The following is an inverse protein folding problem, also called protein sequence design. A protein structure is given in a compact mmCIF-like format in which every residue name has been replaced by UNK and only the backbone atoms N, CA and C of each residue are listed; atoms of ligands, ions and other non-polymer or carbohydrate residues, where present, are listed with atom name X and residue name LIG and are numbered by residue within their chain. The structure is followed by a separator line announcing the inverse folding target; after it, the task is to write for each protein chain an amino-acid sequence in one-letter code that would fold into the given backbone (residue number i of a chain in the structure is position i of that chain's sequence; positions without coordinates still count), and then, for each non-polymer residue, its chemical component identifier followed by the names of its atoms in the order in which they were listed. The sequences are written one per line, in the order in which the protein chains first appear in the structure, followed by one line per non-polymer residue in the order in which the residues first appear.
data_IF_291865483436
#
_entry.id   IF_291865483436
#
_cell.length_a   1.000
_cell.length_b   1.000
_cell.length_c   1.000
_cell.angle_alpha   90.00
_cell.angle_beta   90.00
_cell.angle_gamma   90.00
#
_symmetry.space_group_name_H-M   'P 1'
#
loop_
_entity.id
_entity.type
_entity.pdbx_description
1 polymer ?
#
# COMPACT_ATOMS: atom_id res chain seq x y z
N UNK A 1 37.69 32.86 10.55
CA UNK A 1 37.92 33.55 11.79
C UNK A 1 38.20 34.78 11.63
N UNK A 2 37.92 36.21 11.43
CA UNK A 2 36.30 36.34 11.89
C UNK A 2 35.68 37.39 10.99
N UNK A 3 34.14 37.42 11.15
CA UNK A 3 32.75 37.96 11.10
C UNK A 3 33.42 39.55 10.84
N UNK A 4 32.48 40.42 10.22
CA UNK A 4 31.86 41.44 10.63
C UNK A 4 31.68 42.19 9.13
N UNK A 5 30.67 42.44 8.53
CA UNK A 5 29.91 43.94 8.52
C UNK A 5 28.80 44.07 7.63
N UNK A 6 27.42 43.95 7.89
CA UNK A 6 26.03 43.91 7.77
C UNK A 6 25.82 45.27 6.96
N UNK A 7 24.89 45.52 6.08
CA UNK A 7 24.75 46.89 5.69
C UNK A 7 25.38 48.14 4.76
N UNK A 8 24.28 48.47 3.76
CA UNK A 8 24.09 49.74 3.70
C UNK A 8 23.20 49.62 2.33
N UNK A 9 22.01 50.03 2.90
CA UNK A 9 20.57 50.90 1.87
C UNK A 9 20.26 50.51 0.63
N UNK A 10 19.47 49.95 0.68
CA UNK A 10 18.19 50.07 -0.13
C UNK A 10 17.85 51.93 -0.67
N UNK A 11 17.90 52.30 -2.24
CA UNK A 11 16.42 52.57 -2.71
C UNK A 11 17.21 52.96 -4.19
N UNK A 12 15.87 53.23 -4.96
CA UNK A 12 15.02 53.30 -6.12
C UNK A 12 15.72 52.72 -7.53
N UNK A 13 15.54 52.81 -8.53
CA UNK A 13 14.22 53.29 -9.36
C UNK A 13 14.02 52.43 -10.67
N UNK A 14 13.47 51.27 -11.02
CA UNK A 14 12.42 51.35 -11.40
C UNK A 14 12.18 52.53 -13.02
N UNK A 15 11.83 52.18 -14.37
CA UNK A 15 11.23 52.80 -15.21
C UNK A 15 12.14 53.33 -16.44
N UNK A 16 12.78 52.52 -17.68
CA UNK A 16 12.32 53.26 -18.99
C UNK A 16 13.19 52.44 -19.98
N UNK A 17 12.56 52.56 -20.86
CA UNK A 17 13.29 52.34 -22.22
C UNK A 17 14.70 52.72 -23.15
N UNK A 18 14.90 51.62 -23.72
CA UNK A 18 15.69 52.18 -24.99
C UNK A 18 15.08 52.37 -26.28
N UNK A 19 15.69 53.37 -27.44
CA UNK A 19 16.14 52.73 -28.62
C UNK A 19 17.09 53.73 -29.06
N UNK A 20 17.05 53.69 -30.22
CA UNK A 20 18.69 53.14 -30.98
C UNK A 20 19.06 53.95 -32.19
N UNK A 21 20.55 53.52 -32.18
CA UNK A 21 21.02 53.51 -33.87
C UNK A 21 22.79 53.18 -33.88
N UNK A 22 23.01 52.59 -34.67
CA UNK A 22 24.04 52.24 -35.87
C UNK A 22 25.23 52.36 -35.46
N UNK A 23 26.12 50.91 -36.05
CA UNK A 23 27.17 50.67 -36.73
C UNK A 23 28.70 50.85 -35.84
N UNK A 24 29.94 50.00 -36.48
CA UNK A 24 29.92 48.50 -36.76
C UNK A 24 31.11 47.96 -36.86
N UNK A 25 31.66 47.16 -37.11
CA UNK A 25 33.14 46.41 -37.23
C UNK A 25 33.63 46.22 -35.87
N UNK A 26 34.11 45.19 -35.51
CA UNK A 26 34.63 44.01 -36.04
C UNK A 26 35.97 43.77 -34.83
N UNK A 27 36.00 42.51 -34.90
CA UNK A 27 36.98 42.17 -33.85
C UNK A 27 37.00 42.20 -32.23
N UNK A 28 36.20 41.07 -31.50
CA UNK A 28 36.20 40.96 -30.29
C UNK A 28 34.40 40.31 -29.73
N UNK A 29 34.37 39.23 -30.62
CA UNK A 29 33.11 38.50 -30.35
C UNK A 29 33.66 36.78 -29.59
N UNK A 30 34.96 36.62 -29.97
CA UNK A 30 35.49 35.31 -29.89
C UNK A 30 36.54 35.11 -28.45
N UNK A 31 36.72 35.89 -27.49
CA UNK A 31 37.44 36.55 -26.48
C UNK A 31 36.43 36.69 -25.41
N UNK A 32 35.35 37.29 -25.66
CA UNK A 32 34.65 37.80 -24.17
C UNK A 32 33.34 36.29 -24.26
N UNK A 33 33.26 35.52 -25.43
CA UNK A 33 32.15 34.29 -25.20
C UNK A 33 32.86 33.32 -24.19
N UNK A 34 34.00 33.26 -24.08
CA UNK A 34 34.74 32.29 -23.31
C UNK A 34 35.23 32.83 -21.83
N UNK A 35 34.90 34.26 -21.58
CA UNK A 35 35.69 34.46 -20.13
C UNK A 35 33.80 34.61 -19.48
N UNK A 36 33.04 35.01 -20.37
CA UNK A 36 31.38 34.81 -19.71
C UNK A 36 30.87 33.52 -19.79
N UNK A 37 31.59 32.52 -20.17
CA UNK A 37 30.93 30.87 -19.98
C UNK A 37 31.65 30.57 -18.91
N UNK A 38 33.00 31.50 -18.47
CA UNK A 38 33.98 30.81 -17.15
C UNK A 38 33.56 31.63 -16.00
N UNK A 39 32.96 32.74 -16.03
CA UNK A 39 32.32 33.22 -15.06
C UNK A 39 30.93 32.96 -14.59
N UNK A 40 30.19 32.80 -15.34
CA UNK A 40 28.21 32.29 -15.23
C UNK A 40 28.71 31.14 -14.87
N UNK A 41 29.80 29.98 -15.20
CA UNK A 41 29.88 28.39 -14.74
C UNK A 41 30.37 28.63 -13.34
N UNK A 42 31.22 29.13 -13.00
CA UNK A 42 31.67 29.43 -11.49
C UNK A 42 30.46 30.20 -9.97
N UNK A 43 29.98 31.76 -10.83
CA UNK A 43 29.37 32.22 -9.99
C UNK A 43 27.60 31.15 -10.24
N UNK A 44 27.82 30.16 -10.98
CA UNK A 44 26.33 29.03 -10.75
C UNK A 44 26.47 27.86 -10.03
N UNK A 45 28.28 28.02 -9.66
CA UNK A 45 28.70 26.53 -8.84
C UNK A 45 28.74 27.26 -7.30
N UNK A 46 28.50 28.10 -7.10
CA UNK A 46 29.46 28.71 -5.60
C UNK A 46 27.55 29.37 -4.81
N UNK A 47 26.70 29.18 -5.18
CA UNK A 47 24.95 29.86 -5.28
C UNK A 47 23.89 28.63 -4.95
N UNK A 48 24.70 27.42 -5.02
CA UNK A 48 23.99 26.31 -4.75
C UNK A 48 24.69 25.12 -3.94
N UNK A 49 25.34 26.11 -2.91
CA UNK A 49 25.39 25.20 -1.96
C UNK A 49 24.98 26.16 -0.16
N UNK A 50 24.14 25.37 0.37
CA UNK A 50 23.56 25.98 1.48
C UNK A 50 22.40 26.41 1.25
N UNK A 51 21.09 26.13 0.67
CA UNK A 51 19.55 26.07 0.83
C UNK A 51 18.56 25.31 -0.10
N UNK A 52 19.05 23.84 0.28
CA UNK A 52 18.01 23.05 0.26
C UNK A 52 18.17 21.80 0.92
N UNK A 53 17.98 21.43 2.37
CA UNK A 53 18.02 20.59 3.39
C UNK A 53 16.26 20.38 3.48
N UNK A 54 15.73 18.78 2.99
CA UNK A 54 14.88 18.47 3.38
C UNK A 54 13.69 18.55 2.44
N UNK A 55 13.61 18.15 1.08
CA UNK A 55 12.56 18.02 0.86
C UNK A 55 12.27 16.50 -1.10
N UNK A 56 13.44 15.83 -1.20
CA UNK A 56 13.17 15.58 -2.33
C UNK A 56 13.39 14.05 -2.40
N UNK A 57 12.99 12.99 -1.51
CA UNK A 57 13.06 11.63 -1.57
C UNK A 57 11.40 10.91 -1.77
N UNK A 58 10.91 11.83 -1.33
CA UNK A 58 9.12 11.10 -1.40
C UNK A 58 8.88 10.98 -2.40
N UNK A 59 9.41 10.65 -3.61
CA UNK A 59 8.63 10.39 -5.48
C UNK A 59 8.19 9.04 -5.29
N UNK A 60 7.74 7.92 -5.42
CA UNK A 60 7.25 6.66 -5.45
C UNK A 60 5.91 6.29 -5.25
N UNK A 61 5.60 6.29 -3.88
CA UNK A 61 5.10 5.08 -3.21
C UNK A 61 3.21 5.21 -3.47
N UNK A 62 2.90 5.94 -4.69
CA UNK A 62 1.38 5.95 -4.20
C UNK A 62 0.43 5.22 -5.04
N UNK A 63 0.86 4.26 -5.74
CA UNK A 63 0.84 3.31 -6.67
C UNK A 63 1.09 2.30 -7.55
N UNK A 64 2.91 2.53 -6.51
CA UNK A 64 3.75 2.36 -7.65
C UNK A 64 4.30 0.51 -7.68
N UNK A 65 3.04 -0.25 -7.75
CA UNK A 65 3.08 -1.53 -8.03
C UNK A 65 3.23 -1.57 -9.58
N UNK A 66 2.96 -0.60 -10.19
CA UNK A 66 2.68 -0.42 -11.78
C UNK A 66 3.71 0.25 -12.59
N UNK A 67 5.11 0.82 -12.17
CA UNK A 67 5.94 1.73 -12.67
C UNK A 67 7.47 1.41 -13.14
N UNK A 68 8.19 0.27 -12.39
CA UNK A 68 9.41 0.02 -12.58
C UNK A 68 9.37 -0.96 -13.38
N UNK A 69 9.22 -0.59 -14.99
CA UNK A 69 9.94 -1.45 -15.93
C UNK A 69 10.56 -0.47 -17.17
N UNK A 70 11.88 -0.05 -16.84
CA UNK A 70 12.77 0.00 -17.81
C UNK A 70 14.16 -0.05 -17.73
N UNK A 71 14.96 -0.85 -18.84
CA UNK A 71 16.29 -1.16 -18.26
C UNK A 71 16.86 -2.25 -18.17
N UNK A 72 17.07 -3.14 -19.20
CA UNK A 72 17.97 -4.31 -19.60
C UNK A 72 18.68 -5.40 -18.32
N UNK A 73 18.74 -6.71 -19.52
CA UNK A 73 19.21 -7.88 -19.06
C UNK A 73 20.87 -7.89 -19.17
N UNK A 74 21.43 -8.54 -19.10
CA UNK A 74 21.76 -10.25 -18.50
C UNK A 74 22.73 -10.58 -17.66
N UNK A 75 22.62 -11.79 -16.91
CA UNK A 75 24.06 -12.74 -16.97
C UNK A 75 23.18 -13.88 -15.97
N UNK A 76 23.53 -15.06 -15.88
CA UNK A 76 23.37 -16.10 -15.55
C UNK A 76 24.13 -16.64 -14.10
N UNK A 77 22.89 -17.63 -13.18
CA UNK A 77 23.71 -18.09 -12.01
C UNK A 77 24.15 -19.26 -11.83
N UNK A 78 24.65 -19.34 -11.07
CA UNK A 78 25.93 -20.73 -10.55
C UNK A 78 25.57 -21.29 -8.87
N UNK A 79 25.04 -22.42 -8.98
CA UNK A 79 24.67 -23.42 -8.32
C UNK A 79 25.18 -23.71 -6.82
N UNK A 80 24.72 -24.20 -5.47
CA UNK A 80 25.03 -23.74 -4.29
C UNK A 80 25.62 -25.12 -4.00
N UNK A 81 27.23 -24.92 -3.10
CA UNK A 81 28.23 -25.68 -2.61
C UNK A 81 27.45 -26.04 -1.22
N UNK A 82 27.43 -27.59 -1.02
CA UNK A 82 27.18 -27.92 0.30
C UNK A 82 28.18 -28.33 1.69
N UNK A 83 27.75 -28.28 2.71
CA UNK A 83 28.76 -28.16 3.50
C UNK A 83 27.30 -28.52 5.22
N UNK A 84 28.03 -29.69 5.75
CA UNK A 84 27.68 -30.22 6.68
C UNK A 84 27.54 -29.94 8.14
N UNK A 85 26.66 -30.23 8.94
CA UNK A 85 26.24 -29.79 10.53
C UNK A 85 27.58 -30.22 11.23
N UNK A 86 27.78 -29.56 12.41
CA UNK A 86 27.95 -30.76 13.89
C UNK A 86 27.00 -30.35 14.61
N UNK A 87 26.31 -31.43 15.21
CA UNK A 87 25.53 -31.29 16.80
C UNK A 87 26.17 -31.05 17.71
N UNK A 88 25.59 -30.86 18.89
CA UNK A 88 25.52 -30.31 20.14
C UNK A 88 24.69 -30.58 21.22
N UNK A 89 25.05 -31.52 21.81
CA UNK A 89 23.60 -31.77 23.14
C UNK A 89 22.93 -30.24 24.19
N UNK A 90 22.08 -30.71 24.03
CA UNK A 90 21.60 -29.62 25.40
C UNK A 90 20.99 -30.43 26.08
N UNK A 91 21.56 -30.66 27.59
CA UNK A 91 21.27 -30.57 29.00
C UNK A 91 19.30 -29.98 29.26
N UNK A 92 18.51 -30.60 29.71
CA UNK A 92 17.26 -30.02 30.04
C UNK A 92 16.97 -29.34 31.41
N UNK A 93 16.06 -28.39 31.04
CA UNK A 93 15.47 -27.94 31.90
C UNK A 93 13.91 -28.17 31.62
N UNK A 94 13.57 -27.91 32.97
CA UNK A 94 12.01 -28.91 33.39
C UNK A 94 10.35 -27.60 33.21
N UNK A 95 9.65 -28.49 32.73
CA UNK A 95 8.01 -28.12 32.79
C UNK A 95 7.49 -26.64 32.82
N UNK A 96 7.30 -26.67 31.03
CA UNK A 96 6.07 -25.39 30.94
C UNK A 96 4.69 -26.51 30.53
N UNK A 97 3.84 -25.82 31.01
CA UNK A 97 2.75 -25.83 30.89
C UNK A 97 1.79 -26.29 29.66
N UNK A 98 0.86 -27.09 29.40
CA UNK A 98 0.40 -27.46 28.24
C UNK A 98 -0.32 -26.49 27.71
N UNK A 99 0.01 -25.74 26.91
CA UNK A 99 -0.64 -24.89 25.87
C UNK A 99 -1.19 -25.98 24.73
N UNK A 100 -2.27 -26.40 24.85
CA UNK A 100 -2.61 -27.14 23.72
C UNK A 100 -3.22 -26.41 22.17
N UNK A 101 -1.91 -26.35 21.69
CA UNK A 101 -2.40 -25.89 20.25
C UNK A 101 -3.37 -26.35 19.39
N UNK A 102 -4.58 -25.79 19.77
CA UNK A 102 -5.91 -25.99 18.64
C UNK A 102 -5.18 -26.02 17.74
N UNK A 103 -4.67 -27.08 16.60
CA UNK A 103 -4.76 -27.20 15.23
C UNK A 103 -6.01 -27.69 14.94
N UNK A 104 -7.16 -27.01 14.86
CA UNK A 104 -8.39 -27.49 13.92
C UNK A 104 -8.18 -27.28 12.77
N UNK A 105 -7.38 -27.85 12.15
CA UNK A 105 -7.24 -28.65 10.86
C UNK A 105 -8.52 -28.99 10.52
N UNK A 106 -9.80 -27.84 9.81
CA UNK A 106 -11.09 -28.24 9.40
C UNK A 106 -10.42 -28.11 7.95
N UNK A 107 -10.49 -29.52 7.06
CA UNK A 107 -10.14 -29.46 5.74
C UNK A 107 -10.55 -28.09 5.03
N UNK A 108 -9.67 -27.57 5.00
CA UNK A 108 -9.97 -25.77 3.91
C UNK A 108 -11.05 -26.46 2.69
N UNK A 109 -10.77 -27.29 2.21
CA UNK A 109 -11.31 -28.30 0.78
C UNK A 109 -12.99 -27.99 0.99
N UNK A 110 -13.89 -28.00 2.35
CA UNK A 110 -14.73 -27.56 2.52
C UNK A 110 -15.46 -26.21 2.72
N UNK A 111 -14.41 -25.21 2.81
CA UNK A 111 -15.39 -23.93 3.35
C UNK A 111 -14.91 -23.16 2.18
N UNK A 112 -14.05 -23.49 1.27
CA UNK A 112 -13.15 -22.41 0.42
C UNK A 112 -12.90 -23.18 -0.84
N UNK A 113 -13.94 -22.93 -1.92
CA UNK A 113 -13.49 -23.28 -3.33
C UNK A 113 -13.28 -22.48 -4.66
N UNK A 114 -12.49 -22.75 -5.70
CA UNK A 114 -12.16 -21.87 -6.48
C UNK A 114 -13.80 -21.39 -7.17
N UNK A 115 -13.30 -19.84 -7.44
CA UNK A 115 -14.62 -19.25 -8.47
C UNK A 115 -15.71 -18.76 -7.33
N UNK A 116 -15.81 -19.08 -5.84
CA UNK A 116 -16.71 -18.89 -4.79
C UNK A 116 -16.18 -18.35 -3.61
N UNK A 117 -16.45 -17.05 -3.41
CA UNK A 117 -16.40 -16.66 -1.84
C UNK A 117 -16.12 -17.34 -0.94
N UNK A 118 -15.38 -17.32 -0.25
CA UNK A 118 -15.60 -18.69 1.20
C UNK A 118 -16.39 -17.80 2.30
N UNK A 119 -17.47 -18.65 2.71
CA UNK A 119 -18.49 -18.42 3.77
C UNK A 119 -17.68 -19.31 5.06
N UNK A 120 -17.79 -18.52 5.87
CA UNK A 120 -17.31 -18.85 7.67
C UNK A 120 -18.59 -19.46 8.47
N UNK A 121 -18.38 -20.24 8.92
CA UNK A 121 -19.45 -21.14 9.84
C UNK A 121 -19.51 -20.02 11.24
N UNK A 122 -18.15 -19.87 11.61
CA UNK A 122 -17.64 -19.25 12.97
C UNK A 122 -18.34 -17.33 12.65
N UNK A 123 -18.98 -16.79 13.57
CA UNK A 123 -19.23 -15.34 13.91
C UNK A 123 -18.00 -15.07 15.01
N UNK A 124 -17.04 -13.91 14.35
CA UNK A 124 -15.84 -13.20 15.00
C UNK A 124 -16.38 -11.55 14.69
N UNK A 125 -15.52 -10.97 15.93
CA UNK A 125 -15.60 -9.39 15.26
C UNK A 125 -15.02 -8.84 14.30
N UNK A 126 -13.42 -9.91 14.71
CA UNK A 126 -12.35 -9.54 13.17
C UNK A 126 -12.17 -10.88 12.66
N UNK A 127 -12.03 -10.68 10.95
CA UNK A 127 -11.21 -11.56 10.50
C UNK A 127 -10.44 -11.35 9.70
N UNK A 128 -9.12 -11.66 9.60
CA UNK A 128 -8.04 -11.10 9.37
C UNK A 128 -7.55 -12.44 8.19
N UNK A 129 -7.49 -11.94 6.97
CA UNK A 129 -7.42 -12.90 5.50
C UNK A 129 -5.86 -12.35 5.58
N UNK A 130 -5.02 -13.24 5.41
CA UNK A 130 -3.96 -13.27 4.70
C UNK A 130 -3.58 -14.01 3.18
N UNK A 131 -3.36 -12.92 2.26
CA UNK A 131 -3.19 -13.71 0.78
C UNK A 131 -1.64 -13.76 0.88
N UNK A 132 -1.10 -15.24 0.62
CA UNK A 132 0.32 -15.20 -0.36
C UNK A 132 0.54 -16.49 -1.43
N UNK A 133 2.05 -16.15 -1.56
CA UNK A 133 2.55 -17.34 -2.31
C UNK A 133 3.22 -18.21 -2.88
N UNK A 134 4.71 -17.21 -2.54
CA UNK A 134 5.79 -17.49 -2.30
C UNK A 134 6.78 -17.37 -1.92
N UNK A 135 6.30 -16.31 -0.77
CA UNK A 135 7.33 -15.52 -0.88
C UNK A 135 7.16 -15.59 1.30
N UNK A 136 7.89 -16.72 1.42
CA UNK A 136 8.29 -17.15 2.99
C UNK A 136 8.84 -16.18 4.38
N UNK A 137 9.79 -15.26 3.96
CA UNK A 137 10.22 -14.22 5.22
C UNK A 137 9.33 -13.23 4.85
N UNK A 138 8.69 -13.33 3.72
CA UNK A 138 7.39 -11.79 3.85
C UNK A 138 6.25 -12.16 5.15
N UNK A 139 5.70 -13.26 4.30
CA UNK A 139 4.58 -13.90 5.16
C UNK A 139 4.89 -13.85 6.80
N UNK A 140 6.00 -14.21 7.03
CA UNK A 140 6.22 -15.06 8.35
C UNK A 140 6.19 -13.05 9.21
N UNK A 141 6.83 -11.97 8.35
CA UNK A 141 7.25 -10.58 9.15
C UNK A 141 5.19 -9.99 9.27
N UNK A 142 4.95 -10.44 8.27
CA UNK A 142 3.21 -10.03 8.61
C UNK A 142 2.34 -10.72 9.40
N UNK A 143 2.76 -11.72 9.51
CA UNK A 143 2.09 -12.81 10.80
C UNK A 143 2.82 -12.12 11.98
N UNK A 144 3.52 -12.39 12.40
CA UNK A 144 4.53 -11.73 13.35
C UNK A 144 4.10 -10.15 14.17
N UNK A 145 3.72 -9.54 12.59
CA UNK A 145 3.04 -8.13 13.11
C UNK A 145 1.20 -8.83 13.68
N UNK A 146 1.01 -9.39 13.65
CA UNK A 146 -0.19 -9.89 13.53
C UNK A 146 -0.29 -10.14 15.01
N UNK A 147 0.65 -11.03 15.87
CA UNK A 147 1.04 -11.32 17.16
C UNK A 147 0.37 -10.29 18.05
N UNK A 148 0.59 -9.24 17.99
CA UNK A 148 0.52 -7.87 18.83
C UNK A 148 -0.73 -7.07 18.72
N UNK A 149 -1.58 -7.77 18.09
CA UNK A 149 -3.03 -6.80 17.05
C UNK A 149 -3.79 -6.53 18.84
N UNK A 150 -4.50 -5.44 19.27
CA UNK A 150 -5.25 -5.47 20.52
C UNK A 150 -6.68 -5.46 19.75
N UNK A 151 -7.13 -6.09 20.76
CA UNK A 151 -8.60 -6.66 19.79
C UNK A 151 -9.52 -6.16 21.28
N UNK A 152 -9.16 -5.23 21.89
CA UNK A 152 -10.49 -4.41 22.64
C UNK A 152 -11.47 -5.69 23.55
N UNK A 153 -11.50 -6.45 24.30
CA UNK A 153 -11.81 -7.53 24.13
C UNK A 153 -12.99 -8.36 23.02
N UNK A 154 -12.92 -7.95 22.00
CA UNK A 154 -13.72 -8.96 21.12
C UNK A 154 -12.66 -9.89 20.33
N UNK A 155 -13.64 -10.76 19.41
CA UNK A 155 -12.80 -12.16 18.99
C UNK A 155 -12.33 -12.04 17.75
N UNK A 156 -11.18 -12.29 17.25
CA UNK A 156 -10.97 -12.61 15.95
C UNK A 156 -10.65 -14.17 15.58
N UNK A 157 -10.74 -14.37 13.65
CA UNK A 157 -10.22 -15.38 12.80
C UNK A 157 -8.98 -14.98 12.41
N UNK A 158 -8.28 -16.03 11.93
CA UNK A 158 -7.26 -15.89 11.10
C UNK A 158 -6.80 -16.86 9.71
N UNK A 159 -7.59 -16.41 8.76
CA UNK A 159 -7.27 -17.07 7.25
C UNK A 159 -6.29 -17.08 6.45
N UNK A 160 -5.54 -17.95 6.61
CA UNK A 160 -3.98 -17.56 5.82
C UNK A 160 -4.49 -18.04 4.10
N UNK A 161 -4.43 -17.75 3.16
CA UNK A 161 -4.50 -18.15 1.72
C UNK A 161 -3.03 -18.58 1.07
N UNK A 162 -2.81 -19.53 0.30
CA UNK A 162 -1.87 -19.48 -0.29
C UNK A 162 -1.87 -20.24 -1.38
N UNK A 163 -1.56 -19.48 -2.88
CA UNK A 163 -1.72 -19.56 -3.59
C UNK A 163 -0.69 -20.86 -4.55
N UNK A 164 -1.06 -21.34 -5.72
CA UNK A 164 -0.33 -22.32 -6.26
C UNK A 164 0.34 -21.27 -7.98
N UNK A 165 1.83 -21.77 -8.51
CA UNK A 165 1.93 -21.21 -9.30
C UNK A 165 1.30 -21.18 -10.84
N UNK A 166 1.26 -21.09 -11.62
CA UNK A 166 0.56 -21.16 -12.48
C UNK A 166 0.64 -22.04 -13.61
N UNK A 167 1.84 -23.35 -13.29
CA UNK A 167 2.49 -24.51 -13.73
C UNK A 167 1.67 -25.44 -12.38
N UNK A 168 1.19 -25.14 -11.73
CA UNK A 168 0.81 -25.60 -10.00
C UNK A 168 1.35 -25.82 -9.38
N UNK A 169 2.95 -25.50 -9.21
CA UNK A 169 3.86 -25.59 -8.25
C UNK A 169 3.03 -25.08 -7.26
N UNK A 170 3.40 -25.54 -6.21
CA UNK A 170 2.97 -25.12 -4.54
C UNK A 170 4.27 -25.06 -4.19
N UNK A 171 4.42 -24.46 -3.01
CA UNK A 171 5.66 -23.50 -2.50
C UNK A 171 6.11 -24.15 -0.96
N UNK A 172 6.01 -25.41 -1.01
CA UNK A 172 6.15 -26.48 0.91
C UNK A 172 6.86 -25.27 1.64
N UNK A 173 7.99 -24.81 1.50
CA UNK A 173 8.37 -23.57 2.24
C UNK A 173 8.18 -22.34 2.96
N UNK A 174 6.97 -22.19 2.37
CA UNK A 174 5.99 -20.91 2.55
C UNK A 174 4.81 -21.68 3.37
N UNK A 175 4.68 -22.88 2.97
CA UNK A 175 3.22 -23.61 3.75
C UNK A 175 3.90 -23.76 5.00
N UNK A 176 5.03 -24.24 5.21
CA UNK A 176 5.53 -24.96 6.50
C UNK A 176 6.04 -23.65 7.47
N UNK A 177 6.03 -22.45 7.23
CA UNK A 177 6.16 -21.50 7.88
C UNK A 177 4.80 -20.71 8.33
N UNK A 178 3.71 -20.89 7.36
CA UNK A 178 2.27 -20.29 7.75
C UNK A 178 2.28 -21.59 8.89
N UNK A 179 2.14 -22.66 8.61
CA UNK A 179 1.63 -24.11 9.73
C UNK A 179 2.07 -23.53 11.05
N UNK A 180 3.56 -23.70 11.01
CA UNK A 180 4.15 -23.63 12.17
C UNK A 180 3.93 -22.13 13.01
N UNK A 181 3.60 -21.14 12.36
CA UNK A 181 3.32 -19.63 13.02
C UNK A 181 2.27 -20.06 14.71
N UNK A 182 2.66 -19.83 15.82
CA UNK A 182 1.62 -19.42 16.24
C UNK A 182 0.80 -18.55 16.77
N UNK A 183 -0.02 -18.32 16.40
CA UNK A 183 -1.75 -17.61 16.47
C UNK A 183 -2.16 -18.05 17.88
N UNK A 184 -2.37 -16.81 18.98
CA UNK A 184 -3.03 -16.85 20.33
C UNK A 184 -3.95 -15.69 20.38
N UNK A 185 -4.94 -15.42 19.30
CA UNK A 185 -5.81 -14.41 19.34
C UNK A 185 -7.03 -14.58 18.42
N UNK A 186 -7.04 -16.15 18.80
CA UNK A 186 -8.46 -16.91 18.10
C UNK A 186 -8.19 -17.77 17.70
N UNK A 187 -9.10 -18.51 16.50
CA UNK A 187 -8.91 -19.43 15.57
C UNK A 187 -7.58 -18.94 14.19
N UNK A 188 -7.02 -20.25 13.85
CA UNK A 188 -5.86 -20.07 12.83
C UNK A 188 -6.74 -21.07 11.55
N UNK A 189 -6.27 -20.80 10.60
CA UNK A 189 -7.19 -21.68 9.17
C UNK A 189 -6.34 -21.18 8.26
N UNK A 190 -5.66 -22.88 7.44
CA UNK A 190 -4.30 -22.38 6.26
C UNK A 190 -5.22 -23.08 5.24
N UNK A 191 -5.22 -21.98 4.28
CA UNK A 191 -6.24 -22.94 2.76
C UNK A 191 -5.41 -22.81 1.90
N UNK A 192 -4.77 -23.94 1.14
CA UNK A 192 -4.07 -24.37 -0.06
C UNK A 192 -5.03 -24.05 -1.40
N UNK A 193 -4.95 -23.39 -2.00
CA UNK A 193 -5.75 -23.15 -3.40
C UNK A 193 -5.45 -24.71 -4.01
N UNK A 194 -6.41 -25.85 -4.78
CA UNK A 194 -6.17 -26.78 -5.22
C UNK A 194 -5.52 -26.52 -6.77
N UNK A 195 -5.52 -25.05 -7.45
CA UNK A 195 -5.07 -24.58 -8.33
C UNK A 195 -4.68 -23.04 -8.42
N UNK A 196 -4.11 -22.68 -9.36
CA UNK A 196 -3.46 -20.94 -9.00
C UNK A 196 -4.92 -20.47 -9.81
N UNK A 197 -5.37 -19.52 -8.56
CA UNK A 197 -6.48 -18.58 -8.81
C UNK A 197 -5.76 -17.14 -9.18
N UNK A 198 -4.75 -16.62 -8.88
CA UNK A 198 -3.58 -15.95 -8.81
C UNK A 198 -4.53 -14.59 -7.89
N UNK A 199 -4.24 -13.66 -8.46
CA UNK A 199 -4.76 -12.51 -7.52
C UNK A 199 -5.84 -11.57 -7.46
N UNK A 200 -6.58 -11.85 -8.41
CA UNK A 200 -8.04 -11.95 -8.44
C UNK A 200 -8.86 -13.27 -7.80
N UNK A 201 -8.34 -14.22 -7.66
CA UNK A 201 -8.88 -15.08 -7.08
C UNK A 201 -8.60 -15.21 -5.73
N UNK A 202 -7.52 -14.98 -5.24
CA UNK A 202 -6.95 -15.10 -3.61
C UNK A 202 -7.83 -13.22 -3.07
N UNK A 203 -7.69 -12.39 -3.90
CA UNK A 203 -8.68 -11.16 -3.40
C UNK A 203 -10.24 -11.53 -3.28
N UNK A 204 -11.04 -12.31 -4.15
CA UNK A 204 -12.17 -12.25 -4.54
C UNK A 204 -13.07 -12.88 -3.70
N UNK A 205 -12.54 -14.66 -4.12
CA UNK A 205 -12.55 -15.57 -3.28
C UNK A 205 -12.38 -15.89 -1.71
N UNK A 206 -11.31 -15.46 -0.81
CA UNK A 206 -10.97 -15.39 0.17
C UNK A 206 -11.84 -15.93 1.45
N UNK A 207 -12.90 -14.36 0.83
CA UNK A 207 -14.40 -14.03 2.05
C UNK A 207 -15.66 -13.76 1.22
N UNK A 208 -16.52 -14.15 1.84
CA UNK A 208 -17.85 -13.59 1.84
C UNK A 208 -18.28 -13.02 3.01
N UNK A 209 -19.04 -11.78 3.02
CA UNK A 209 -19.51 -10.93 4.07
C UNK A 209 -20.57 -11.54 5.12
N UNK A 210 -20.22 -11.72 6.20
CA UNK A 210 -21.21 -12.33 7.09
C UNK A 210 -21.83 -10.92 7.96
N UNK A 211 -23.09 -10.81 8.71
CA UNK A 211 -23.73 -9.53 9.50
C UNK A 211 -22.76 -9.64 10.55
N UNK A 212 -22.42 -8.37 11.08
CA UNK A 212 -21.41 -7.84 12.14
C UNK A 212 -20.29 -8.42 12.44
N UNK A 213 -19.52 -8.69 10.73
CA UNK A 213 -17.98 -9.16 10.85
C UNK A 213 -16.97 -8.49 10.37
N UNK A 214 -15.85 -7.44 11.15
CA UNK A 214 -15.57 -6.38 10.09
C UNK A 214 -13.81 -7.47 9.57
N UNK A 215 -13.99 -7.85 8.21
CA UNK A 215 -12.70 -8.40 7.49
C UNK A 215 -11.71 -7.05 7.40
N UNK A 216 -10.71 -7.87 7.86
CA UNK A 216 -9.00 -7.17 7.01
C UNK A 216 -8.88 -8.10 5.99
N UNK A 217 -8.00 -7.75 4.79
CA UNK A 217 -7.35 -8.41 4.01
C UNK A 217 -5.96 -7.22 3.38
N UNK A 218 -4.84 -8.72 3.61
CA UNK A 218 -3.60 -8.16 4.12
C UNK A 218 -3.21 -9.04 2.88
N UNK A 219 -1.78 -8.48 2.20
CA UNK A 219 -1.16 -9.37 1.11
C UNK A 219 0.18 -9.37 2.32
N UNK A 220 1.05 -10.50 2.06
CA UNK A 220 2.18 -10.96 3.05
C UNK A 220 3.07 -10.12 3.02
N UNK A 221 3.19 -8.79 2.25
CA UNK A 221 4.31 -7.49 2.21
C UNK A 221 3.91 -6.56 3.34
N UNK A 222 2.48 -6.67 4.14
CA UNK A 222 2.48 -5.44 4.69
C UNK A 222 2.59 -6.21 6.28
N UNK A 223 2.90 -4.90 6.81
CA UNK A 223 3.34 -5.04 8.78
C UNK A 223 1.89 -3.84 9.00
N UNK A 224 1.54 -4.08 10.18
CA UNK A 224 0.07 -3.67 10.87
C UNK A 224 0.64 -3.26 12.21
N UNK A 225 -0.08 -1.90 12.54
CA UNK A 225 0.38 -1.74 13.78
C UNK A 225 -0.81 -2.23 14.60
N UNK A 226 -0.55 -2.73 16.04
CA UNK A 226 -1.21 -3.31 17.27
C UNK A 226 -2.47 -2.60 17.52
N UNK A 227 -3.02 -1.55 17.05
CA UNK A 227 -3.64 -0.73 16.83
C UNK A 227 -4.71 -0.36 15.48
N UNK A 228 -4.16 -1.22 14.60
CA UNK A 228 -4.97 -1.29 13.58
C UNK A 228 -6.28 -1.71 13.72
N UNK A 229 -6.81 -2.51 14.05
CA UNK A 229 -8.39 -3.08 14.52
C UNK A 229 -8.80 -1.81 15.41
N UNK A 230 -8.55 -1.63 16.41
CA UNK A 230 -9.35 -0.61 17.16
C UNK A 230 -9.50 0.28 16.50
N UNK A 231 -8.78 1.55 15.27
CA UNK A 231 -8.92 2.41 14.35
C UNK A 231 -10.49 1.75 13.33
N UNK A 232 -10.35 0.35 12.73
CA UNK A 232 -11.09 -0.45 11.78
C UNK A 232 -12.52 -0.25 12.95
N UNK A 233 -12.50 -0.78 14.12
CA UNK A 233 -13.85 -0.96 14.60
C UNK A 233 -14.08 0.25 14.72
N UNK A 234 -13.74 1.46 15.21
CA UNK A 234 -14.20 2.76 15.43
C UNK A 234 -14.77 3.17 13.96
N UNK A 235 -14.15 2.89 12.86
CA UNK A 235 -14.54 3.80 11.43
C UNK A 235 -15.79 2.91 10.92
N UNK A 236 -15.89 1.60 11.20
CA UNK A 236 -16.94 0.92 11.04
C UNK A 236 -17.84 1.04 11.68
N UNK A 237 -17.99 1.63 13.10
CA UNK A 237 -19.04 2.03 13.90
C UNK A 237 -19.33 3.31 13.63
N UNK A 238 -18.44 4.02 12.63
CA UNK A 238 -19.06 5.81 12.52
C UNK A 238 -19.50 5.87 11.21
N UNK A 239 -18.83 4.64 10.47
CA UNK A 239 -19.57 5.08 8.81
C UNK A 239 -20.34 3.94 8.71
N UNK A 240 -20.63 2.76 9.25
CA UNK A 240 -20.83 1.62 8.33
C UNK A 240 -22.68 1.80 7.92
N UNK A 241 -23.05 3.07 8.76
CA UNK A 241 -24.48 2.90 7.74
C UNK A 241 -24.37 4.10 6.56
N UNK A 242 -23.33 4.56 6.02
CA UNK A 242 -22.83 5.70 5.09
C UNK A 242 -23.00 4.88 3.39
N UNK A 243 -24.06 4.63 2.64
CA UNK A 243 -24.20 4.04 1.65
C UNK A 243 -23.05 4.56 0.42
N UNK A 244 -22.18 5.65 0.76
CA UNK A 244 -21.34 5.85 0.06
C UNK A 244 -20.24 5.60 0.15
N UNK A 245 -19.79 4.60 1.04
CA UNK A 245 -18.85 3.75 1.28
C UNK A 245 -18.18 2.46 0.91
N UNK A 246 -17.18 2.73 -0.59
CA UNK A 246 -17.17 1.25 -0.20
C UNK A 246 -15.85 0.03 0.28
N UNK A 247 -15.18 0.73 1.46
CA UNK A 247 -14.19 0.18 2.43
C UNK A 247 -13.51 1.00 3.05
N UNK A 248 -12.54 0.27 3.84
CA UNK A 248 -11.64 1.02 4.61
C UNK A 248 -10.43 0.58 4.36
N UNK A 249 -9.33 1.88 4.52
CA UNK A 249 -7.87 1.26 4.46
C UNK A 249 -7.16 1.87 5.80
N UNK A 250 -6.01 0.28 5.66
CA UNK A 250 -4.89 1.50 6.62
C UNK A 250 -3.73 1.96 6.02
N UNK A 251 -3.73 2.10 5.08
CA UNK A 251 -3.38 3.06 3.76
C UNK A 251 -3.30 4.51 4.17
N UNK A 252 -2.28 5.62 4.47
CA UNK A 252 -2.93 7.05 4.32
C UNK A 252 -1.83 7.71 3.51
N UNK A 253 -0.09 7.90 4.00
CA UNK A 253 0.30 8.81 3.61
C UNK A 253 0.99 9.26 2.27
N UNK A 254 0.65 7.69 1.59
CA UNK A 254 1.05 7.15 0.19
C UNK A 254 -0.25 7.69 -1.18
N UNK A 255 -0.76 8.37 -1.09
CA UNK A 255 -1.76 8.44 -2.15
C UNK A 255 -2.08 9.78 -2.56
N UNK A 256 -1.85 9.83 -4.24
CA UNK A 256 -1.70 10.68 -5.26
C UNK A 256 -2.96 11.13 -5.87
N UNK A 257 -2.80 12.09 -6.41
CA UNK A 257 -3.62 12.31 -7.69
C UNK A 257 -3.75 10.93 -8.97
N UNK A 258 -4.36 10.67 -9.36
CA UNK A 258 -4.99 9.88 -10.16
C UNK A 258 -5.07 10.53 -11.37
N UNK A 259 -5.32 11.66 -11.73
CA UNK A 259 -5.46 12.01 -12.98
C UNK A 259 -3.38 13.12 -13.31
N UNK A 260 -2.47 12.61 -13.03
CA UNK A 260 -1.56 13.43 -13.38
C UNK A 260 -0.64 14.43 -12.33
N UNK A 261 -0.15 13.09 -10.85
CA UNK A 261 0.62 13.45 -10.38
C UNK A 261 0.44 14.85 -8.89
N UNK A 262 -0.59 15.11 -9.12
CA UNK A 262 -0.66 16.31 -8.24
C UNK A 262 -0.31 16.01 -6.45
N UNK A 263 0.67 16.45 -5.96
CA UNK A 263 0.72 15.91 -4.72
C UNK A 263 -0.29 15.99 -3.62
N UNK A 264 -0.82 14.99 -3.09
CA UNK A 264 -2.51 15.60 -2.48
C UNK A 264 -2.03 15.52 -0.64
N UNK A 265 -2.96 16.71 -0.40
CA UNK A 265 -2.41 17.15 1.08
C UNK A 265 -4.04 16.77 1.66
N UNK A 266 -4.08 15.91 2.43
CA UNK A 266 -4.53 15.47 3.19
C UNK A 266 -4.95 17.14 4.29
N UNK A 267 -6.53 16.77 4.45
CA UNK A 267 -6.75 17.83 5.93
C UNK A 267 -6.19 18.48 6.97
N UNK A 268 -5.58 19.11 7.72
CA UNK A 268 -4.48 18.96 9.21
C UNK A 268 -5.98 18.79 9.79
N UNK A 269 -7.46 18.66 10.08
CA UNK A 269 -7.84 18.91 10.73
C UNK A 269 -8.94 17.95 11.03
N UNK A 270 -8.68 16.74 10.16
CA UNK A 270 -9.76 15.33 10.24
C UNK A 270 -8.71 14.59 10.13
N UNK A 271 -9.18 13.47 10.88
CA UNK A 271 -8.28 11.81 11.41
C UNK A 271 -8.35 11.19 10.35
N UNK A 272 -9.75 11.80 9.59
CA UNK A 272 -9.96 10.38 8.28
C UNK A 272 -10.18 11.29 7.14
N UNK A 273 -10.07 11.07 5.84
CA UNK A 273 -11.26 11.01 4.87
C UNK A 273 -11.67 10.21 3.85
N UNK A 274 -12.57 10.91 3.02
CA UNK A 274 -12.59 10.06 1.45
C UNK A 274 -12.20 10.26 0.04
N UNK A 275 -12.15 9.60 -0.28
CA UNK A 275 -11.01 8.97 -1.47
C UNK A 275 -11.70 8.14 -2.55
N UNK A 276 -11.73 8.85 -3.89
CA UNK A 276 -12.25 7.82 -5.12
C UNK A 276 -11.20 6.72 -5.54
N UNK A 277 -9.93 6.71 -4.49
CA UNK A 277 -8.80 6.23 -4.97
C UNK A 277 -8.93 4.92 -4.13
N UNK A 278 -9.10 3.92 -4.38
CA UNK A 278 -8.23 2.63 -3.46
C UNK A 278 -7.45 3.07 -2.73
N UNK A 279 -7.35 2.43 -1.44
CA UNK A 279 -5.85 2.03 -0.92
C UNK A 279 -6.04 0.36 -0.24
N UNK A 280 -5.54 -0.64 -1.41
CA UNK A 280 -5.15 -1.49 -1.04
C UNK A 280 -4.44 -2.25 0.16
N UNK A 281 -3.23 -1.58 0.98
CA UNK A 281 -2.67 -1.79 2.12
C UNK A 281 -4.10 -1.68 3.27
N UNK A 282 -4.08 -2.84 4.02
CA UNK A 282 -5.00 -3.57 4.66
C UNK A 282 -6.18 -2.72 4.24
N UNK A 283 -6.77 -3.17 3.19
CA UNK A 283 -8.37 -3.07 2.96
C UNK A 283 -9.13 -4.15 3.61
N UNK A 284 -10.05 -2.88 4.14
CA UNK A 284 -11.62 -3.82 4.77
C UNK A 284 -12.82 -3.13 4.22
N UNK A 285 -13.69 -3.66 3.54
CA UNK A 285 -13.90 -3.85 2.34
C UNK A 285 -15.75 -3.49 3.51
N UNK A 286 -16.62 -2.13 2.83
CA UNK A 286 -17.55 -2.51 3.46
C UNK A 286 -18.78 -3.57 2.90
N UNK A 287 -19.01 -4.57 3.85
CA UNK A 287 -19.82 -5.58 3.85
C UNK A 287 -20.45 -5.63 2.48
N UNK A 288 -21.50 -4.89 2.36
CA UNK A 288 -22.92 -4.45 1.46
C UNK A 288 -22.11 -4.50 0.02
N UNK A 289 -21.47 -3.03 -0.02
CA UNK A 289 -20.80 -2.77 -1.29
C UNK A 289 -19.85 -4.27 -1.71
N UNK A 290 -19.15 -5.11 -0.84
CA UNK A 290 -18.26 -5.87 -1.14
C UNK A 290 -18.77 -6.63 -1.71
N UNK A 291 -19.74 -7.15 -1.36
CA UNK A 291 -20.89 -8.37 -1.90
C UNK A 291 -21.46 -8.11 -3.09
N UNK A 292 -22.26 -6.67 -3.15
CA UNK A 292 -22.26 -6.45 -4.63
C UNK A 292 -20.89 -6.24 -6.00
N UNK A 293 -20.13 -6.01 -5.43
CA UNK A 293 -18.91 -6.03 -6.45
C UNK A 293 -18.70 -7.96 -6.68
N UNK A 294 -18.50 -8.64 -5.79
CA UNK A 294 -17.97 -9.76 -6.01
C UNK A 294 -19.75 -10.44 -7.51
N UNK A 295 -20.80 -10.13 -6.57
CA UNK A 295 -21.87 -10.46 -7.88
C UNK A 295 -21.55 -10.16 -9.15
N UNK A 296 -21.65 -8.55 -8.66
CA UNK A 296 -21.22 -8.22 -10.52
C UNK A 296 -19.77 -8.81 -10.86
N UNK A 297 -18.77 -8.62 -10.84
CA UNK A 297 -17.73 -9.22 -11.07
C UNK A 297 -17.61 -10.60 -11.52
N UNK A 298 -18.07 -11.61 -10.63
CA UNK A 298 -18.35 -13.01 -10.95
C UNK A 298 -19.03 -13.14 -12.44
N UNK A 299 -19.95 -12.10 -13.13
CA UNK A 299 -21.17 -11.70 -14.06
C UNK A 299 -19.90 -11.13 -15.04
N UNK A 300 -19.58 -10.02 -14.75
CA UNK A 300 -18.88 -9.09 -15.85
C UNK A 300 -17.42 -9.28 -16.53
N UNK A 301 -16.81 -10.53 -15.34
CA UNK A 301 -15.80 -11.17 -15.88
C UNK A 301 -15.70 -12.17 -17.37
N UNK A 302 -16.89 -12.60 -17.39
CA UNK A 302 -17.00 -13.79 -18.16
C UNK A 302 -17.23 -13.10 -19.86
N UNK A 303 -17.63 -11.62 -19.61
CA UNK A 303 -17.59 -10.99 -20.97
C UNK A 303 -16.33 -10.42 -21.37
N UNK A 304 -16.11 -11.28 -22.76
CA UNK A 304 -14.44 -10.66 -23.33
C UNK A 304 -14.38 -9.59 -23.70
N UNK A 305 -15.66 -8.87 -24.18
CA UNK A 305 -15.61 -7.49 -24.93
C UNK A 305 -15.40 -6.21 -23.54
N UNK A 306 -15.70 -7.13 -22.12
CA UNK A 306 -15.50 -5.98 -21.36
C UNK A 306 -14.27 -5.30 -20.82
N UNK A 307 -14.04 -4.10 -20.63
CA UNK A 307 -12.60 -3.85 -20.08
C UNK A 307 -13.17 -2.59 -19.14
N UNK A 308 -12.34 -2.63 -17.89
CA UNK A 308 -13.05 -1.53 -16.64
C UNK A 308 -12.63 -0.90 -16.88
N UNK A 309 -12.46 0.02 -17.80
CA UNK A 309 -11.75 1.20 -17.95
C UNK A 309 -12.04 2.46 -17.30
N UNK A 310 -11.99 3.95 -16.55
CA UNK A 310 -12.47 4.65 -15.69
C UNK A 310 -11.29 5.73 -16.53
N UNK A 311 -12.40 6.93 -16.77
CA UNK A 311 -11.46 8.00 -17.62
C UNK A 311 -10.64 9.02 -17.42
N UNK A 312 -9.88 9.37 -17.75
CA UNK A 312 -8.43 10.02 -17.20
C UNK A 312 -8.14 9.75 -15.72
N UNK A 313 -7.91 8.40 -15.72
CA UNK A 313 -7.06 8.12 -14.56
C UNK A 313 -5.72 7.01 -15.18
N UNK A 314 -4.68 7.65 -14.29
CA UNK A 314 -3.79 6.74 -14.78
C UNK A 314 -3.69 5.25 -14.95
N UNK A 315 -4.33 4.79 -13.81
CA UNK A 315 -4.33 3.29 -13.74
C UNK A 315 -4.91 2.47 -14.89
N UNK A 316 -6.16 3.03 -15.42
CA UNK A 316 -6.30 2.72 -16.84
C UNK A 316 -5.57 2.50 -17.94
N UNK A 317 -4.59 3.52 -18.20
CA UNK A 317 -3.12 3.23 -18.93
C UNK A 317 -2.33 2.07 -18.36
N UNK A 318 -2.18 1.71 -17.03
CA UNK A 318 -1.57 0.61 -16.68
C UNK A 318 -2.30 -0.83 -17.01
N UNK A 319 -3.76 -0.71 -16.82
CA UNK A 319 -4.36 -1.84 -17.17
C UNK A 319 -4.23 -2.30 -18.45
N UNK A 320 -4.62 -1.06 -19.52
CA UNK A 320 -4.23 -1.55 -21.05
C UNK A 320 -2.59 -1.81 -21.46
N UNK A 321 -1.73 -1.20 -20.34
CA UNK A 321 -0.46 -2.15 -20.74
C UNK A 321 -0.18 -3.26 -20.35
N UNK A 322 -1.22 -3.81 -19.17
CA UNK A 322 -1.45 -5.46 -18.84
C UNK A 322 -1.77 -6.13 -20.11
N UNK A 323 -3.12 -5.91 -20.50
CA UNK A 323 -3.68 -6.64 -21.64
C UNK A 323 -2.92 -6.45 -22.72
N UNK A 324 -2.26 -5.77 -23.18
CA UNK A 324 -0.92 -5.77 -24.34
C UNK A 324 -0.24 -6.77 -24.07
N UNK A 325 0.57 -6.87 -22.79
CA UNK A 325 0.99 -8.17 -21.78
C UNK A 325 0.50 -9.26 -21.59
N UNK A 326 -0.79 -9.07 -21.54
CA UNK A 326 -1.71 -10.68 -21.27
C UNK A 326 -1.43 -10.72 -19.70
N UNK A 327 -1.17 -9.71 -19.23
CA UNK A 327 -1.19 -10.01 -17.77
C UNK A 327 -2.12 -8.93 -16.46
N UNK A 328 -3.30 -9.03 -17.21
CA UNK A 328 -4.04 -7.83 -16.51
C UNK A 328 -4.78 -8.53 -15.35
N UNK A 329 -4.58 -10.17 -15.36
CA UNK A 329 -4.93 -10.94 -14.51
C UNK A 329 -4.22 -10.53 -13.17
N UNK A 330 -3.34 -9.65 -13.14
CA UNK A 330 -2.59 -8.93 -11.60
C UNK A 330 -3.24 -8.38 -11.28
N UNK A 331 -4.50 -7.46 -11.95
CA UNK A 331 -4.62 -5.94 -11.30
C UNK A 331 -6.11 -5.95 -10.86
N UNK A 332 -6.55 -6.50 -9.77
CA UNK A 332 -7.95 -6.83 -9.56
C UNK A 332 -8.55 -5.42 -9.24
N UNK A 333 -7.56 -4.75 -8.37
CA UNK A 333 -8.31 -3.27 -8.15
C UNK A 333 -8.63 -2.38 -9.33
N UNK A 334 -7.89 -2.63 -11.29
CA UNK A 334 -8.86 -1.77 -11.87
C UNK A 334 -10.33 -2.04 -11.92
N UNK A 335 -10.67 -3.67 -11.41
CA UNK A 335 -12.00 -3.94 -11.11
C UNK A 335 -12.96 -3.38 -10.35
N UNK A 336 -12.30 -3.25 -8.85
CA UNK A 336 -12.95 -2.48 -8.19
C UNK A 336 -12.99 -1.42 -8.37
N UNK A 337 -11.87 -0.52 -8.54
CA UNK A 337 -11.96 1.19 -8.87
C UNK A 337 -13.35 1.13 -10.13
N UNK A 338 -13.20 0.49 -11.40
CA UNK A 338 -14.31 0.83 -12.69
C UNK A 338 -15.66 0.62 -11.15
N UNK A 339 -16.01 -0.03 -10.81
CA UNK A 339 -17.15 -0.59 -9.76
C UNK A 339 -17.44 0.51 -8.59
N UNK A 340 -16.42 0.90 -8.16
CA UNK A 340 -16.55 2.16 -7.16
C UNK A 340 -17.05 3.72 -7.96
N UNK A 341 -15.86 3.39 -9.01
CA UNK A 341 -16.64 5.05 -10.12
C UNK A 341 -18.13 4.77 -10.70
N UNK A 342 -18.89 3.84 -10.46
CA UNK A 342 -20.23 3.48 -10.96
C UNK A 342 -21.13 3.73 -10.54
N UNK A 343 -20.45 3.18 -9.10
CA UNK A 343 -21.74 3.49 -8.16
C UNK A 343 -21.33 4.52 -7.18
N UNK A 344 -20.12 5.26 -7.13
CA UNK A 344 -20.32 6.82 -6.76
C UNK A 344 -19.65 6.44 -5.12
N UNK A 345 -19.02 5.70 -5.03
CA UNK A 345 -18.01 5.61 -3.96
C UNK A 345 -16.66 5.41 -3.51
N UNK A 346 -16.60 5.72 -2.20
CA UNK A 346 -15.35 6.69 -1.72
C UNK A 346 -14.65 5.30 -0.82
N UNK A 347 -13.19 5.40 -0.68
CA UNK A 347 -12.80 4.65 0.05
C UNK A 347 -12.62 5.69 1.40
N UNK A 348 -11.97 4.97 2.81
CA UNK A 348 -12.09 6.04 3.49
C UNK A 348 -10.98 5.57 4.15
N UNK A 349 -10.27 6.41 4.34
CA UNK A 349 -8.53 7.09 4.79
C UNK A 349 -8.19 7.47 6.00
N UNK A 350 -7.35 6.92 6.56
CA UNK A 350 -7.05 7.63 7.82
C UNK A 350 -6.11 8.40 7.38
N UNK A 351 -5.60 9.65 8.45
CA UNK A 351 -4.76 10.88 8.21
C UNK A 351 -3.90 10.95 9.52
N UNK A 352 -3.62 9.95 10.15
CA UNK A 352 -3.11 10.12 11.41
C UNK A 352 -1.65 11.08 11.49
N UNK A 353 -0.59 10.85 10.35
CA UNK A 353 0.33 11.46 10.69
C UNK A 353 -0.06 13.10 10.51
N UNK A 354 -0.42 13.78 9.34
CA UNK A 354 -1.09 15.34 9.36
C UNK A 354 -2.07 15.49 10.50
N UNK A 355 -3.09 14.95 10.87
CA UNK A 355 -3.88 15.17 12.18
C UNK A 355 -2.93 15.58 12.90
N UNK A 356 -2.28 14.26 13.89
CA UNK A 356 -1.71 14.45 15.41
C UNK A 356 -0.07 14.83 14.75
N UNK A 357 0.86 14.91 14.02
CA UNK A 357 1.77 15.27 13.81
C UNK A 357 2.51 14.47 13.37
N UNK A 358 2.54 13.30 14.27
CA UNK A 358 3.06 12.33 14.76
C UNK A 358 3.73 11.65 13.47
N UNK A 359 5.32 10.91 13.58
CA UNK A 359 6.07 10.40 12.50
C UNK A 359 5.36 8.89 12.50
N UNK A 360 5.88 8.16 13.52
CA UNK A 360 4.93 7.16 14.19
C UNK A 360 3.15 7.60 14.39
N UNK A 361 2.88 6.69 13.00
CA UNK A 361 1.23 6.97 12.96
C UNK A 361 0.44 6.17 11.73
N UNK A 362 1.48 5.60 11.02
CA UNK A 362 1.14 4.72 10.07
C UNK A 362 0.06 3.31 11.06
N UNK A 363 -1.04 3.00 10.18
CA UNK A 363 -1.82 1.31 10.61
C UNK A 363 -1.25 0.40 9.67
N UNK A 364 -0.92 0.85 8.49
CA UNK A 364 0.02 -0.67 7.69
C UNK A 364 0.62 0.02 7.18
N UNK A 365 1.98 -0.67 7.01
CA UNK A 365 3.12 0.37 6.01
C UNK A 365 2.99 -0.97 4.99
N UNK A 366 3.38 -1.31 4.06
CA UNK A 366 4.31 -1.88 2.60
C UNK A 366 5.50 -1.92 2.71
N UNK A 367 6.33 -2.86 3.14
CA UNK A 367 7.75 -3.28 2.70
C UNK A 367 8.33 -3.12 1.48
N UNK A 368 7.79 -3.24 0.72
CA UNK A 368 8.43 -3.17 -0.95
C UNK A 368 8.86 -3.89 -1.33
N UNK A 369 8.79 -5.54 -1.11
CA UNK A 369 9.58 -6.86 -1.23
C UNK A 369 9.15 -6.87 -1.96
N UNK A 370 10.65 -7.46 -3.83
CA UNK A 370 10.09 -7.86 -4.55
C UNK A 370 9.04 -9.28 -5.03
N UNK A 371 8.56 -8.40 -5.40
CA UNK A 371 6.64 -9.43 -5.80
C UNK A 371 6.51 -9.54 -7.45
N UNK A 372 4.99 -9.77 -7.59
CA UNK A 372 4.23 -9.59 -8.66
C UNK A 372 4.90 -7.80 -9.29
N UNK A 373 4.91 -6.73 -9.21
CA UNK A 373 4.49 -5.49 -8.86
C UNK A 373 5.73 -4.44 -8.55
N UNK A 374 6.49 -5.28 -7.72
CA UNK A 374 7.67 -4.19 -7.45
C UNK A 374 8.69 -5.05 -7.53
N UNK A 375 10.08 -4.74 -7.99
CA UNK A 375 11.26 -5.16 -8.60
C UNK A 375 12.81 -4.64 -7.39
N UNK A 376 12.16 -3.92 -7.08
CA UNK A 376 13.47 -2.62 -6.12
C UNK A 376 13.59 -3.26 -4.93
N UNK A 377 14.54 -2.98 -4.02
CA UNK A 377 14.94 -3.11 -2.83
C UNK A 377 13.55 -2.72 -1.83
N UNK A 378 13.51 -4.03 -1.02
CA UNK A 378 12.53 -3.92 0.22
C UNK A 378 13.28 -2.94 0.77
N UNK A 379 12.54 -2.23 1.95
CA UNK A 379 12.36 -1.36 2.86
C UNK A 379 12.07 -1.56 3.97
N UNK A 380 12.31 -1.06 5.16
CA UNK A 380 11.85 -1.53 6.72
C UNK A 380 11.61 -0.39 7.03
N UNK A 381 10.58 -0.01 6.82
CA UNK A 381 9.40 1.09 6.99
C UNK A 381 8.65 1.16 9.01
N UNK A 382 8.89 -0.27 9.43
CA UNK A 382 7.75 -0.23 10.56
C UNK A 382 7.87 0.63 11.47
N UNK A 383 9.17 1.21 11.96
CA UNK A 383 8.94 2.14 12.65
C UNK A 383 8.29 3.61 12.25
N UNK A 384 7.24 3.55 11.38
CA UNK A 384 6.75 4.18 10.71
C UNK A 384 5.24 3.80 11.63
N UNK A 385 4.96 2.61 11.98
CA UNK A 385 3.56 2.21 12.15
C UNK A 385 3.38 2.58 13.87
N UNK A 386 2.09 3.34 13.91
CA UNK A 386 1.64 3.71 15.06
C UNK A 386 1.62 2.77 16.51
N UNK A 387 2.40 3.10 17.42
CA UNK A 387 2.98 2.44 18.95
C UNK A 387 2.30 2.76 19.98
N UNK A 388 1.55 4.21 19.88
CA UNK A 388 0.86 4.63 20.86
C UNK A 388 -0.42 5.26 20.55
N UNK A 389 -1.56 4.80 21.65
CA UNK A 389 -2.78 5.10 21.01
C UNK A 389 -3.02 6.51 22.00
N UNK A 390 -3.91 7.58 20.91
CA UNK A 390 -4.47 8.04 21.49
C UNK A 390 -6.48 8.38 20.63
N UNK A 391 -6.95 8.85 22.27
CA UNK A 391 -8.51 9.14 21.68
C UNK A 391 -8.72 9.89 20.52
N UNK A 392 -8.08 10.69 20.19
CA UNK A 392 -8.65 11.72 19.07
C UNK A 392 -8.33 11.15 17.24
N UNK A 393 -7.52 9.89 17.23
CA UNK A 393 -7.48 9.17 16.25
C UNK A 393 -9.00 8.79 15.68
N UNK A 394 -9.95 8.32 16.49
CA UNK A 394 -10.96 8.14 16.42
C UNK A 394 -12.28 9.24 16.82
N UNK A 395 -11.77 10.49 16.58
CA UNK A 395 -12.30 11.56 16.73
C UNK A 395 -12.88 11.96 15.32
N UNK A 396 -13.60 11.16 14.66
CA UNK A 396 -14.04 11.47 13.09
C UNK A 396 -14.83 12.61 12.68
N UNK A 397 -14.63 13.12 11.80
CA UNK A 397 -15.12 14.72 11.37
C UNK A 397 -16.98 13.94 10.89
N UNK A 398 -17.90 14.33 11.12
CA UNK A 398 -19.43 14.60 10.82
C UNK A 398 -19.12 15.26 9.44
N UNK A 399 -18.71 15.75 9.00
CA UNK A 399 -18.55 16.05 7.80
C UNK A 399 -17.37 15.94 7.19
N UNK A 400 -17.50 14.58 6.50
CA UNK A 400 -15.88 14.29 6.02
C UNK A 400 -15.98 13.98 4.64
N UNK A 401 -14.58 14.62 4.30
CA UNK A 401 -14.11 15.60 3.14
C UNK A 401 -14.10 14.62 2.15
N UNK A 402 -14.39 14.91 1.14
CA UNK A 402 -14.41 13.72 0.20
C UNK A 402 -13.39 14.61 -1.31
N UNK A 403 -12.95 13.68 -1.62
CA UNK A 403 -11.70 13.50 -2.81
C UNK A 403 -11.88 12.99 -4.33
N UNK A 404 -12.11 13.67 -5.26
CA UNK A 404 -12.30 12.87 -6.56
C UNK A 404 -10.37 12.89 -7.06
N UNK A 405 -10.60 11.66 -8.41
CA UNK A 405 -9.41 11.44 -8.54
C UNK A 405 -8.23 12.02 -9.02
N UNK A 406 -8.75 13.59 -8.77
CA UNK A 406 -7.48 14.85 -9.46
C UNK A 406 -7.23 15.09 -7.94
N UNK A 407 -7.28 14.44 -6.50
CA UNK A 407 -7.30 15.17 -5.87
C UNK A 407 -7.85 16.74 -5.40
N UNK A 408 -9.15 16.78 -5.83
CA UNK A 408 -9.98 18.38 -5.69
C UNK A 408 -10.81 17.97 -4.88
N UNK A 409 -11.03 18.51 -3.58
CA UNK A 409 -12.05 18.21 -2.92
C UNK A 409 -13.29 18.41 -3.52
N UNK A 410 -14.55 17.45 -3.41
CA UNK A 410 -15.62 17.43 -3.51
C UNK A 410 -16.63 18.19 -2.81
N UNK A 411 -17.50 19.05 -3.13
CA UNK A 411 -18.51 20.33 -2.08
C UNK A 411 -19.67 19.73 -2.48
#
# INVERSE_FOLDING_TARGET
MPMHLFSIYWRKTVEGRLPPTMMRHSVSRILWTLVFIVVVVDFGLYLKKDYVTEQQEEVADCNLDLLAQDARSTVPATPPGTAQKPSASVAGFSAAKDLTVNTNVVSSAEICHPGTPCVYPDKVDLRIIVLTYNRRDSVKKLLNSLNDLELDGDSAALEIFIDRGKSGVFHQDTYDAVVAHAWNLGEKRVHVWQEHVGIYGQWIHSWRPQEGEIALILEDDISVSRFCYRWLKAAHRFYGNRSDISGYTLQSSNVKSAKGGRSFSAPKDHSAFLYRVLGSWGFSPHPDRWMEFQDWFKTARNDSSFHPYVDGIVMTNWYKSFEQKKSHDSMWTMWHIWFTDHHNLFCLLHNLRKFSGLKSSALAVNRQEPGLHYHGKGIDNTKELLVEWKEEFVKFPNNTIKYDYNAAAIV
#
